data_IF_325817011945
#
_entry.id   IF_325817011945
#
_cell.length_a   1.000
_cell.length_b   1.000
_cell.length_c   1.000
_cell.angle_alpha   90.00
_cell.angle_beta   90.00
_cell.angle_gamma   90.00
#
_symmetry.space_group_name_H-M   'P 1'
#
loop_
_entity.id
_entity.type
_entity.pdbx_description
1 polymer ?
#
# COMPACT_ATOMS: atom_id res chain seq x y z
N UNK A 1 12.03 -14.67 -13.65
CA UNK A 1 12.73 -12.96 -13.53
C UNK A 1 11.90 -12.31 -14.01
N UNK A 2 11.82 -11.94 -14.87
CA UNK A 2 10.93 -11.12 -16.50
C UNK A 2 9.47 -11.02 -15.47
N UNK A 3 9.21 -12.10 -16.11
CA UNK A 3 7.36 -12.56 -15.94
C UNK A 3 7.48 -11.94 -14.41
N UNK A 4 7.89 -12.02 -13.16
CA UNK A 4 7.53 -11.80 -11.79
C UNK A 4 7.40 -10.09 -11.88
N UNK A 5 8.43 -9.59 -11.97
CA UNK A 5 8.59 -7.86 -12.07
C UNK A 5 7.66 -7.25 -12.78
N UNK A 6 6.98 -7.83 -14.51
CA UNK A 6 5.85 -7.40 -15.10
C UNK A 6 4.63 -7.80 -14.41
N UNK A 7 4.75 -8.99 -13.19
CA UNK A 7 3.57 -9.34 -12.66
C UNK A 7 2.99 -7.90 -11.33
N UNK A 8 4.05 -7.85 -10.70
CA UNK A 8 3.97 -7.16 -9.72
C UNK A 8 4.06 -5.32 -10.58
N UNK A 9 4.74 -4.32 -11.22
CA UNK A 9 4.36 -3.98 -11.72
C UNK A 9 3.12 -3.51 -12.32
N UNK A 10 2.39 -4.42 -12.67
CA UNK A 10 0.86 -4.44 -13.40
C UNK A 10 -0.05 -3.98 -12.67
N UNK A 11 0.54 -4.81 -11.23
CA UNK A 11 -0.46 -4.89 -9.88
C UNK A 11 -0.88 -3.32 -9.23
N UNK A 12 0.63 -2.93 -9.15
CA UNK A 12 1.02 -1.69 -8.75
C UNK A 12 0.32 -0.93 -9.70
N UNK A 13 0.59 -1.04 -10.89
CA UNK A 13 0.29 0.20 -12.21
C UNK A 13 -1.68 0.40 -12.30
N UNK A 14 -1.82 -0.93 -12.33
CA UNK A 14 -3.49 -1.32 -12.10
C UNK A 14 -4.41 -0.02 -10.38
N UNK A 15 -3.60 -0.72 -9.51
CA UNK A 15 -4.46 0.11 -8.25
C UNK A 15 -3.64 1.45 -7.93
N UNK A 16 -3.05 1.93 -8.74
CA UNK A 16 -2.37 3.33 -8.70
C UNK A 16 -3.62 4.27 -9.77
N UNK A 17 -3.79 3.31 -10.88
CA UNK A 17 -4.59 3.56 -11.56
C UNK A 17 -6.30 3.92 -11.12
N UNK A 18 -6.77 2.70 -10.80
CA UNK A 18 -7.78 2.95 -10.01
C UNK A 18 -8.15 3.51 -8.96
N UNK A 19 -7.57 3.55 -7.59
CA UNK A 19 -7.69 4.09 -7.07
C UNK A 19 -7.24 6.05 -6.57
N UNK A 20 -6.69 6.69 -8.21
CA UNK A 20 -6.68 7.61 -8.51
C UNK A 20 -7.97 7.99 -8.99
N UNK A 21 -8.73 7.31 -9.40
CA UNK A 21 -10.21 7.90 -10.14
C UNK A 21 -11.14 8.33 -8.80
N UNK A 22 -10.66 8.17 -7.63
CA UNK A 22 -11.12 8.30 -5.86
C UNK A 22 -10.72 9.87 -5.68
N UNK A 23 -12.03 10.96 -6.14
CA UNK A 23 -11.61 12.49 -5.94
C UNK A 23 -11.45 12.86 -4.45
N UNK A 24 -11.63 11.85 -3.54
CA UNK A 24 -12.04 12.06 -1.87
C UNK A 24 -9.80 11.92 -1.49
N UNK A 25 -9.44 10.90 -2.41
CA UNK A 25 -7.99 11.04 -1.89
C UNK A 25 -6.81 11.26 -2.94
N UNK A 26 -5.91 12.00 -2.73
CA UNK A 26 -4.44 12.20 -2.95
C UNK A 26 -3.76 11.11 -2.78
N UNK A 27 -3.52 10.30 -4.24
CA UNK A 27 -2.80 9.27 -4.30
C UNK A 27 -1.26 10.04 -4.56
N UNK A 28 -0.66 10.13 -3.86
CA UNK A 28 0.79 10.15 -3.52
C UNK A 28 1.82 8.95 -3.74
N UNK A 29 2.64 8.76 -4.62
CA UNK A 29 3.48 6.92 -5.07
C UNK A 29 4.85 7.63 -3.93
N UNK A 30 5.10 8.85 -3.59
CA UNK A 30 6.63 8.91 -3.36
C UNK A 30 6.55 9.92 -2.06
N UNK A 31 6.03 9.29 -0.69
CA UNK A 31 6.56 9.79 0.42
C UNK A 31 7.47 8.92 0.56
N UNK A 32 8.72 9.76 0.54
CA UNK A 32 9.87 9.38 0.89
C UNK A 32 10.15 9.55 2.10
N UNK A 33 10.66 7.92 2.41
CA UNK A 33 10.69 7.77 4.32
C UNK A 33 12.12 7.28 4.44
N UNK A 34 12.61 7.34 5.59
CA UNK A 34 13.66 7.23 5.73
C UNK A 34 13.92 5.65 5.13
N UNK A 35 13.23 4.74 5.12
CA UNK A 35 13.16 3.12 4.98
C UNK A 35 12.78 2.85 3.94
N UNK A 36 12.56 3.47 2.77
CA UNK A 36 11.95 3.20 1.54
C UNK A 36 10.66 4.20 1.30
N UNK A 37 9.99 4.04 0.01
CA UNK A 37 8.63 4.35 -0.05
C UNK A 37 7.50 3.69 0.15
N UNK A 38 6.45 3.53 0.02
CA UNK A 38 5.23 3.01 0.76
C UNK A 38 4.70 2.82 -0.70
N UNK A 39 4.23 1.72 -0.60
CA UNK A 39 3.45 1.49 -2.35
C UNK A 39 2.74 2.47 -2.56
N UNK A 40 1.46 2.87 -1.67
CA UNK A 40 0.43 3.74 -2.05
C UNK A 40 0.05 4.29 -1.05
N UNK A 41 0.00 5.58 -0.69
CA UNK A 41 -0.32 6.49 -0.17
C UNK A 41 -1.73 7.12 -0.24
N UNK A 42 -2.99 7.42 0.50
CA UNK A 42 -4.11 7.58 0.06
C UNK A 42 -4.42 8.72 1.14
N UNK A 43 -3.61 10.34 0.69
CA UNK A 43 -3.34 11.52 1.19
C UNK A 43 -5.37 12.02 1.48
N UNK A 44 -5.89 12.13 2.21
CA UNK A 44 -7.75 13.00 2.31
C UNK A 44 -7.35 14.33 1.62
N UNK A 45 -8.03 14.32 0.77
CA UNK A 45 -8.34 15.81 0.18
C UNK A 45 -9.04 16.73 1.25
N UNK A 46 -8.38 17.18 2.51
CA UNK A 46 -9.45 17.70 3.85
C UNK A 46 -9.62 19.34 2.82
N UNK A 47 -8.92 19.88 1.91
CA UNK A 47 -9.30 20.85 1.48
C UNK A 47 -10.71 20.93 0.77
N UNK A 48 -10.88 19.94 -0.19
CA UNK A 48 -12.12 19.86 -0.90
C UNK A 48 -13.15 19.04 -0.51
N UNK A 49 -13.02 18.22 0.58
CA UNK A 49 -13.74 16.69 1.11
C UNK A 49 -13.52 17.10 2.93
N UNK A 50 -14.05 18.37 3.33
CA UNK A 50 -13.47 18.70 4.82
C UNK A 50 -14.44 17.22 5.77
N UNK A 51 -15.34 16.28 5.05
CA UNK A 51 -15.70 15.48 6.31
C UNK A 51 -14.80 14.30 6.49
N UNK A 52 -13.71 13.87 5.30
CA UNK A 52 -13.35 12.69 5.36
C UNK A 52 -12.40 12.34 6.53
N UNK A 53 -12.80 11.14 7.09
CA UNK A 53 -12.19 10.72 8.08
C UNK A 53 -11.18 10.12 8.19
N UNK A 54 -10.71 9.41 7.14
CA UNK A 54 -9.70 8.33 7.44
C UNK A 54 -8.69 8.61 6.01
N UNK A 55 -7.33 8.06 6.65
CA UNK A 55 -6.34 8.16 5.49
C UNK A 55 -5.87 6.51 5.41
N UNK A 56 -5.06 6.02 4.37
CA UNK A 56 -4.85 4.75 3.74
C UNK A 56 -3.56 4.81 3.83
N UNK A 57 -2.93 3.69 3.89
CA UNK A 57 -1.55 3.24 3.53
C UNK A 57 -1.58 1.87 2.63
N UNK A 58 -1.76 1.42 1.58
CA UNK A 58 -1.49 0.20 1.08
C UNK A 58 -0.13 -0.29 0.61
N UNK A 59 -0.12 -1.58 0.87
CA UNK A 59 1.36 -2.24 0.88
C UNK A 59 0.91 -3.24 0.26
N UNK A 60 1.46 -3.74 -1.29
CA UNK A 60 1.19 -4.80 -1.92
C UNK A 60 2.37 -5.93 -2.09
N UNK A 61 2.27 -6.65 -2.02
CA UNK A 61 3.05 -8.03 -1.71
C UNK A 61 2.88 -9.23 -3.16
N UNK A 62 3.80 -9.12 -3.78
CA UNK A 62 3.64 -10.26 -5.20
C UNK A 62 4.88 -11.35 -4.78
N UNK A 63 4.16 -12.82 -5.23
CA UNK A 63 5.16 -13.86 -5.32
C UNK A 63 4.51 -14.43 -6.51
N UNK A 64 5.37 -14.97 -6.88
CA UNK A 64 5.07 -16.02 -8.24
C UNK A 64 4.22 -17.13 -7.84
N UNK A 65 3.57 -18.28 -8.03
CA UNK A 65 2.85 -19.73 -7.84
C UNK A 65 4.37 -20.40 -7.19
N UNK A 66 5.94 -20.55 -8.05
CA UNK A 66 6.66 -21.89 -7.40
C UNK A 66 6.98 -21.18 -6.55
N UNK A 67 7.08 -19.57 -5.92
CA UNK A 67 7.79 -19.36 -4.89
C UNK A 67 6.37 -19.07 -3.49
N UNK A 68 5.45 -19.00 -3.38
CA UNK A 68 4.73 -18.85 -2.92
C UNK A 68 4.77 -19.67 -1.21
N UNK A 69 3.96 -21.12 -1.59
CA UNK A 69 3.92 -21.93 -0.91
C UNK A 69 5.95 -21.53 0.41
N UNK A 70 6.56 -21.10 -0.45
CA UNK A 70 7.93 -21.25 0.61
C UNK A 70 8.26 -19.80 1.49
N UNK A 71 7.66 -19.00 0.41
CA UNK A 71 7.91 -17.54 1.29
C UNK A 71 6.97 -16.70 1.66
N UNK A 72 5.51 -16.92 1.64
CA UNK A 72 4.72 -16.16 1.62
C UNK A 72 3.87 -15.49 3.21
N UNK A 73 4.76 -16.41 4.14
CA UNK A 73 4.38 -16.23 5.11
C UNK A 73 5.88 -15.14 5.86
N UNK A 74 7.09 -15.47 5.75
CA UNK A 74 8.32 -13.94 5.69
C UNK A 74 7.81 -12.99 5.18
N UNK A 75 7.35 -13.43 3.46
CA UNK A 75 6.73 -11.59 3.13
C UNK A 75 5.74 -11.10 3.69
N UNK A 76 5.02 -11.64 3.98
CA UNK A 76 3.85 -11.18 5.15
C UNK A 76 4.13 -10.48 6.30
N UNK A 77 4.73 -10.89 7.35
CA UNK A 77 5.65 -10.33 8.51
C UNK A 77 6.48 -9.06 8.36
N UNK A 78 7.25 -9.45 6.74
CA UNK A 78 7.85 -8.26 6.57
C UNK A 78 7.18 -7.19 5.84
N UNK A 79 5.95 -7.46 5.32
CA UNK A 79 5.04 -5.95 5.01
C UNK A 79 4.22 -5.34 6.34
N UNK A 80 3.76 -6.12 6.98
CA UNK A 80 3.64 -5.72 8.47
C UNK A 80 4.43 -4.87 9.23
N UNK A 81 5.37 -5.26 8.84
CA UNK A 81 6.70 -4.77 10.20
C UNK A 81 6.96 -3.07 9.02
N UNK A 82 7.03 -3.31 7.60
CA UNK A 82 7.41 -2.30 6.87
C UNK A 82 6.16 -1.22 7.13
N UNK A 83 4.46 -1.55 6.71
CA UNK A 83 3.74 -0.58 6.36
C UNK A 83 3.30 -0.21 8.37
N UNK A 84 4.18 -0.56 9.00
CA UNK A 84 3.98 -0.03 10.62
C UNK A 84 5.07 0.90 10.80
N UNK A 85 6.23 0.92 10.00
CA UNK A 85 7.59 1.84 10.04
C UNK A 85 6.90 2.82 9.16
N UNK A 86 5.99 2.77 8.33
CA UNK A 86 5.33 3.69 7.24
C UNK A 86 4.51 4.95 8.12
N UNK A 87 3.52 4.17 9.27
CA UNK A 87 2.51 4.64 9.57
C UNK A 87 3.23 5.34 11.05
N UNK A 88 4.59 4.85 11.10
CA UNK A 88 5.48 5.97 12.31
C UNK A 88 5.89 6.65 11.81
N UNK A 89 6.19 7.02 10.40
CA UNK A 89 6.51 8.73 9.83
C UNK A 89 6.00 9.77 10.52
N UNK A 90 6.40 10.44 11.03
CA UNK A 90 6.27 11.73 11.13
C UNK A 90 5.48 12.11 9.64
N UNK A 91 6.37 12.42 8.45
CA UNK A 91 5.80 13.28 7.85
C UNK A 91 4.54 12.22 7.29
N UNK A 92 4.35 10.77 7.66
CA UNK A 92 3.21 10.41 7.05
C UNK A 92 1.78 10.78 7.90
N UNK A 93 1.84 10.88 9.40
CA UNK A 93 1.57 11.72 10.68
C UNK A 93 0.59 13.08 10.57
N UNK A 94 1.85 14.16 9.67
CA UNK A 94 1.76 15.26 9.58
C UNK A 94 0.39 14.95 7.93
N UNK A 95 0.68 14.09 6.89
CA UNK A 95 -0.16 14.20 5.50
C UNK A 95 -1.79 13.56 5.91
N UNK A 96 -1.33 12.74 7.17
CA UNK A 96 -2.80 12.03 7.89
C UNK A 96 -4.11 13.47 8.11
N UNK A 97 -3.49 14.66 8.50
CA UNK A 97 -4.07 15.70 9.20
C UNK A 97 -5.06 15.48 10.22
N UNK A 98 -5.26 14.38 10.68
CA UNK A 98 -6.46 14.23 11.70
C UNK A 98 -7.23 13.34 11.93
N UNK A 99 -6.90 12.73 10.21
CA UNK A 99 -7.47 11.59 9.93
C UNK A 99 -7.25 10.25 10.71
N UNK A 100 -8.05 9.10 10.95
CA UNK A 100 -7.67 7.83 11.13
C UNK A 100 -6.76 7.01 9.82
N UNK A 101 -5.67 6.56 10.33
CA UNK A 101 -4.74 5.91 9.45
C UNK A 101 -5.16 4.61 9.42
N UNK A 102 -5.32 3.86 8.40
CA UNK A 102 -5.43 2.44 8.64
C UNK A 102 -4.17 1.99 7.44
N UNK A 103 -3.77 0.48 7.93
CA UNK A 103 -2.80 0.03 7.36
C UNK A 103 -3.18 -1.39 6.67
N UNK A 104 -3.59 -1.29 5.24
CA UNK A 104 -3.67 -2.60 3.98
C UNK A 104 -2.88 -3.03 3.64
N UNK A 105 -2.21 -4.62 4.15
CA UNK A 105 -1.74 -5.47 3.06
C UNK A 105 -2.19 -6.26 2.61
N UNK A 106 -2.11 -6.21 1.17
CA UNK A 106 -2.29 -7.11 -0.02
C UNK A 106 -1.34 -8.02 -0.63
N UNK A 107 -1.95 -9.22 -0.47
CA UNK A 107 -0.72 -10.80 -0.69
C UNK A 107 -1.43 -11.64 -1.84
N UNK A 108 -0.38 -11.50 -3.15
CA UNK A 108 -0.95 -11.63 -4.25
C UNK A 108 0.27 -13.44 -4.50
N UNK A 109 -0.31 -13.93 -5.27
CA UNK A 109 0.12 -15.46 -5.76
C UNK A 109 -0.33 -15.20 -7.04
N UNK A 110 0.95 -15.17 -8.17
CA UNK A 110 0.15 -14.82 -9.43
C UNK A 110 -0.47 -13.39 -9.61
N UNK A 111 -1.84 -13.73 -10.29
CA UNK A 111 -2.52 -12.70 -10.12
C UNK A 111 -4.04 -13.10 -9.20
N UNK A 112 -3.85 -14.04 -8.73
CA UNK A 112 -4.80 -14.16 -7.48
C UNK A 112 -4.53 -13.50 -6.17
N UNK A 113 -5.79 -12.67 -5.76
CA UNK A 113 -5.30 -12.21 -4.40
C UNK A 113 -5.89 -13.22 -2.86
N UNK A 114 -4.68 -13.72 -2.58
CA UNK A 114 -4.77 -14.65 -1.69
C UNK A 114 -4.85 -14.19 -0.14
N UNK A 115 -4.24 -12.63 -0.02
CA UNK A 115 -4.99 -12.50 1.48
C UNK A 115 -4.94 -10.53 1.32
N UNK A 116 -5.71 -10.13 1.99
CA UNK A 116 -5.87 -8.59 2.24
C UNK A 116 -6.65 -8.77 3.82
N UNK A 117 -5.82 -7.87 4.25
CA UNK A 117 -6.36 -7.39 6.04
C UNK A 117 -5.64 -5.92 6.11
N UNK A 118 -6.63 -5.20 7.34
CA UNK A 118 -5.74 -4.12 7.60
C UNK A 118 -5.06 -4.73 8.94
N UNK A 119 -4.14 -4.08 9.20
CA UNK A 119 -2.96 -4.76 10.51
C UNK A 119 -2.43 -3.60 11.16
#
# INVERSE_FOLDING_TARGET
>A
MRSSIEGERNIQGFFTAYLSVNAYYLTTPEVELSHGFCDMFLMPDLQRYAEIAHSYIVELKYLPKEKFDAQSAEQWEEAVAQIHGYAASPKVRLLCQGTQLHCIVIQFCGWEMVRMEEV
#
